data_IF_967194722228
#
_entry.id   IF_967194722228
#
_cell.length_a   1.000
_cell.length_b   1.000
_cell.length_c   1.000
_cell.angle_alpha   90.00
_cell.angle_beta   90.00
_cell.angle_gamma   90.00
#
_symmetry.space_group_name_H-M   'P 1'
#
loop_
_entity.id
_entity.type
_entity.pdbx_description
1 polymer ?
#
# COMPACT_ATOMS: atom_id res chain seq x y z
N UNK A 1 12.19 4.74 -0.38
CA UNK A 1 10.39 4.56 -1.19
C UNK A 1 10.89 3.31 -1.78
N UNK A 2 9.62 2.30 -1.66
CA UNK A 2 9.18 1.33 -2.16
C UNK A 2 8.74 1.25 -3.67
N UNK A 3 9.39 0.03 -3.82
CA UNK A 3 9.86 -0.06 -5.13
C UNK A 3 9.14 -1.66 -5.66
N UNK A 4 8.45 -1.90 -6.63
CA UNK A 4 7.57 -3.10 -6.62
C UNK A 4 8.78 -4.43 -6.69
N UNK A 5 8.12 -5.37 -5.27
CA UNK A 5 8.77 -6.41 -5.32
C UNK A 5 9.44 -5.96 -3.84
N UNK A 6 9.47 -4.81 -3.29
CA UNK A 6 10.05 -4.72 -2.22
C UNK A 6 8.78 -5.56 -1.14
N UNK A 7 9.45 -5.58 0.09
CA UNK A 7 8.53 -5.98 0.79
C UNK A 7 8.64 -5.33 1.74
N UNK A 8 7.46 -4.98 2.94
CA UNK A 8 7.35 -3.78 3.53
C UNK A 8 6.28 -4.44 5.08
N UNK A 9 6.28 -3.55 6.05
CA UNK A 9 5.44 -4.11 7.26
C UNK A 9 4.27 -2.70 7.66
N UNK A 10 3.49 -2.72 7.67
CA UNK A 10 2.78 -1.75 8.46
C UNK A 10 2.86 -1.74 9.39
N UNK A 11 3.05 -0.17 9.84
CA UNK A 11 3.31 0.23 11.23
C UNK A 11 1.69 0.33 11.90
N UNK A 12 1.88 1.16 13.07
CA UNK A 12 0.90 1.11 13.76
C UNK A 12 -0.62 2.21 13.34
N UNK A 13 -1.57 1.69 12.89
CA UNK A 13 -2.46 3.56 11.94
C UNK A 13 -3.39 3.36 12.86
N UNK A 14 -3.29 4.53 13.52
CA UNK A 14 -4.25 5.11 14.58
C UNK A 14 -5.69 5.47 13.95
N UNK A 15 -6.70 4.79 14.56
CA UNK A 15 -8.33 5.17 14.00
C UNK A 15 -8.77 4.07 12.32
N UNK A 16 -7.61 3.28 11.91
CA UNK A 16 -8.02 2.71 11.38
C UNK A 16 -8.17 0.87 11.79
N UNK A 17 -8.75 0.19 10.76
CA UNK A 17 -8.95 -0.92 11.19
C UNK A 17 -7.74 -1.97 11.83
N UNK A 18 -7.69 -2.80 12.81
CA UNK A 18 -6.80 -3.45 13.42
C UNK A 18 -6.38 -4.47 13.06
N UNK A 19 -6.78 -5.05 11.63
CA UNK A 19 -6.25 -6.11 10.86
C UNK A 19 -5.26 -5.82 10.00
N UNK A 20 -5.19 -3.99 9.70
CA UNK A 20 -4.22 -3.76 8.53
C UNK A 20 -3.19 -3.29 9.82
N UNK A 21 -2.94 -3.40 10.74
CA UNK A 21 -1.73 -3.01 11.56
C UNK A 21 -0.74 -4.20 12.12
N UNK A 22 0.43 -3.88 11.77
CA UNK A 22 1.19 -4.80 11.89
C UNK A 22 1.42 -5.83 10.50
N UNK A 23 0.87 -5.38 9.55
CA UNK A 23 0.35 -6.74 8.42
C UNK A 23 1.83 -6.30 7.54
N UNK A 24 2.15 -7.52 6.72
CA UNK A 24 3.44 -7.71 6.10
C UNK A 24 2.61 -7.83 4.93
N UNK A 25 3.51 -7.26 3.61
CA UNK A 25 3.23 -7.48 2.44
C UNK A 25 3.99 -7.23 1.18
N UNK A 26 3.68 -7.27 -0.10
CA UNK A 26 4.48 -7.00 -1.22
C UNK A 26 4.25 -6.02 -2.09
N UNK A 27 4.72 -4.69 -1.82
CA UNK A 27 4.93 -3.68 -2.87
C UNK A 27 4.68 -3.58 -4.54
N UNK A 28 3.62 -3.98 -5.10
CA UNK A 28 3.30 -3.81 -6.35
C UNK A 28 3.74 -3.03 -7.22
N UNK A 29 3.43 -2.16 -6.99
CA UNK A 29 3.68 -1.00 -7.90
C UNK A 29 2.73 0.34 -7.54
N UNK A 30 2.55 1.34 -8.33
CA UNK A 30 1.67 2.73 -8.21
C UNK A 30 0.35 1.87 -9.58
N UNK A 31 -0.82 2.69 -8.94
CA UNK A 31 -2.00 2.31 -10.06
C UNK A 31 -2.81 3.79 -10.03
N UNK A 32 -2.05 4.23 -11.59
CA UNK A 32 -2.54 6.01 -11.81
C UNK A 32 -4.07 5.77 -12.76
N UNK A 33 -4.99 6.28 -12.10
CA UNK A 33 -6.55 6.32 -12.53
C UNK A 33 -6.47 7.91 -12.65
N UNK A 34 -6.55 7.96 -14.19
CA UNK A 34 -6.92 8.81 -14.86
C UNK A 34 -8.66 9.62 -14.85
N UNK A 35 -8.81 10.72 -14.22
CA UNK A 35 -10.86 11.50 -14.60
C UNK A 35 -10.86 11.66 -15.21
N UNK A 36 -11.81 11.77 -15.95
CA UNK A 36 -12.82 12.76 -16.67
C UNK A 36 -12.89 14.37 -16.51
N UNK A 37 -12.55 14.30 -15.74
CA UNK A 37 -12.74 15.77 -14.55
C UNK A 37 -10.99 16.15 -14.72
N UNK A 38 -9.68 15.57 -15.50
CA UNK A 38 -8.92 16.14 -15.84
C UNK A 38 -8.09 15.52 -13.99
N UNK A 39 -8.77 15.28 -12.68
CA UNK A 39 -7.82 14.64 -11.95
C UNK A 39 -6.94 13.68 -12.10
N UNK A 40 -5.89 13.52 -11.52
CA UNK A 40 -5.48 12.52 -11.68
C UNK A 40 -5.30 11.61 -9.90
N UNK A 41 -5.76 9.99 -10.23
CA UNK A 41 -5.28 9.74 -8.77
C UNK A 41 -4.20 8.54 -8.85
N UNK A 42 -3.40 8.67 -7.96
CA UNK A 42 -2.34 7.96 -7.62
C UNK A 42 -2.78 6.89 -6.56
N UNK A 43 -2.90 5.78 -6.48
CA UNK A 43 -2.77 4.68 -5.75
C UNK A 43 -1.83 3.59 -5.86
N UNK A 44 -1.63 3.50 -4.55
CA UNK A 44 -0.33 1.72 -4.39
C UNK A 44 -0.68 0.34 -4.36
N UNK A 45 -0.25 0.02 -5.36
CA UNK A 45 -0.84 -1.78 -5.33
C UNK A 45 -0.10 -2.63 -4.36
N UNK A 46 -0.98 -3.08 -3.14
CA UNK A 46 0.29 -3.94 -2.47
C UNK A 46 -1.07 -5.64 -2.49
N UNK A 47 0.52 -6.13 -2.12
CA UNK A 47 -0.53 -7.65 -1.89
C UNK A 47 0.02 -8.16 -0.35
N UNK A 48 -0.76 -8.10 0.55
CA UNK A 48 -0.40 -8.22 2.29
C UNK A 48 -0.85 -9.80 1.95
N UNK A 49 -0.09 -10.60 2.95
CA UNK A 49 0.34 -11.78 3.34
C UNK A 49 -1.46 -12.33 3.91
N UNK A 50 -1.39 -13.62 3.29
CA UNK A 50 -2.64 -14.07 4.08
C UNK A 50 -3.97 -13.49 2.55
N UNK A 51 -3.75 -12.91 2.56
CA UNK A 51 -4.67 -11.92 1.48
C UNK A 51 -4.48 -12.34 -0.68
N UNK A 52 -6.14 -12.79 -0.82
CA UNK A 52 -5.96 -13.72 -2.04
C UNK A 52 -6.00 -12.86 -3.33
N UNK A 53 -6.28 -11.45 -3.12
CA UNK A 53 -5.95 -10.19 -4.03
C UNK A 53 -5.46 -9.36 -3.74
N UNK A 54 -4.66 -8.49 -4.71
CA UNK A 54 -4.21 -7.24 -3.92
C UNK A 54 -5.15 -6.09 -3.78
N UNK A 55 -4.91 -5.27 -2.52
CA UNK A 55 -5.09 -4.23 -2.41
C UNK A 55 -4.95 -2.80 -2.82
N UNK A 56 -5.33 -1.34 -3.12
CA UNK A 56 -4.54 0.06 -3.20
C UNK A 56 -4.87 0.37 -1.97
N UNK A 57 -3.70 1.05 -1.74
CA UNK A 57 -3.75 2.11 -0.73
C UNK A 57 -3.62 3.37 -1.19
N UNK A 58 -4.36 4.10 -0.40
CA UNK A 58 -3.49 5.71 -0.89
C UNK A 58 -2.38 6.18 -0.34
N UNK A 59 -2.55 7.71 -0.65
CA UNK A 59 -0.56 8.09 -0.34
C UNK A 59 -0.81 7.94 1.11
N UNK A 60 -1.82 8.49 1.79
CA UNK A 60 -1.92 8.48 3.36
C UNK A 60 -1.01 7.05 4.32
N UNK A 61 -1.82 5.84 3.58
CA UNK A 61 -1.35 5.10 3.71
C UNK A 61 0.02 4.44 3.36
N UNK A 62 0.83 5.02 2.65
CA UNK A 62 1.88 5.12 1.92
C UNK A 62 3.17 4.87 3.55
N UNK A 63 3.13 6.50 3.86
CA UNK A 63 3.36 6.71 5.42
C UNK A 63 4.06 5.59 6.31
N UNK A 64 2.75 4.74 6.35
CA UNK A 64 3.04 3.85 7.70
C UNK A 64 3.78 2.50 6.94
N UNK A 65 3.77 2.55 5.56
CA UNK A 65 5.09 1.34 4.69
C UNK A 65 6.07 1.65 5.21
N UNK A 66 6.18 0.24 5.90
CA UNK A 66 8.11 0.05 6.21
C UNK A 66 8.84 -0.94 5.41
N UNK A 67 9.65 -0.55 4.44
CA UNK A 67 10.59 -1.74 3.89
C UNK A 67 11.36 -2.23 4.77
N UNK A 68 11.24 -3.87 4.62
CA UNK A 68 11.80 -4.79 5.36
C UNK A 68 12.51 -5.39 4.50
N UNK A 69 13.12 -5.46 3.48
CA UNK A 69 13.66 -6.26 2.34
C UNK A 69 14.54 -5.39 1.60
N UNK A 70 15.75 -5.46 1.21
CA UNK A 70 16.83 -4.97 1.34
C UNK A 70 16.84 -4.87 -0.43
#
# INVERSE_FOLDING_TARGET
>A
MLQPGDLFKLGYINGHTHDLNRRTGVYLGEDIIHRDDGVTITNHKVLLVGDSQPRLFDRGLLRHMERISK
#
